data_IF_103440559189
#
_entry.id   IF_103440559189
#
_cell.length_a   1.000
_cell.length_b   1.000
_cell.length_c   1.000
_cell.angle_alpha   90.00
_cell.angle_beta   90.00
_cell.angle_gamma   90.00
#
_symmetry.space_group_name_H-M   'P 1'
#
loop_
_entity.id
_entity.type
_entity.pdbx_description
1 polymer ?
#
# COMPACT_ATOMS: atom_id res chain seq x y z
N UNK A 1 28.93 9.35 -11.16
CA UNK A 1 28.03 9.48 -11.96
C UNK A 1 27.02 8.90 -12.43
N UNK A 2 25.82 9.18 -12.57
CA UNK A 2 24.43 8.24 -12.23
C UNK A 2 24.38 7.77 -13.99
N UNK A 3 24.87 6.65 -13.39
CA UNK A 3 25.24 5.68 -15.27
C UNK A 3 23.72 5.57 -15.70
N UNK A 4 22.84 6.25 -16.82
CA UNK A 4 22.01 6.31 -17.27
C UNK A 4 21.68 5.07 -18.44
N UNK A 5 21.98 4.27 -18.41
CA UNK A 5 22.14 3.23 -18.97
C UNK A 5 21.12 1.76 -18.08
N UNK A 6 20.33 1.91 -18.69
CA UNK A 6 19.17 0.20 -18.29
C UNK A 6 19.91 -0.42 -18.45
N UNK A 7 20.35 -1.43 -17.06
CA UNK A 7 21.20 -2.65 -17.06
C UNK A 7 20.08 -3.15 -17.34
N UNK A 8 19.72 -4.62 -18.17
CA UNK A 8 18.78 -5.34 -18.14
C UNK A 8 18.36 -6.72 -17.44
N UNK A 9 19.69 -7.35 -16.67
CA UNK A 9 19.69 -7.77 -16.06
C UNK A 9 19.11 -7.87 -14.78
N UNK A 10 19.23 -6.43 -13.93
CA UNK A 10 18.27 -5.62 -12.85
C UNK A 10 16.89 -6.11 -13.01
N UNK A 11 16.68 -5.63 -14.44
CA UNK A 11 15.30 -6.04 -14.72
C UNK A 11 14.59 -7.17 -14.87
N UNK A 12 15.39 -7.98 -15.57
CA UNK A 12 15.20 -9.86 -15.27
C UNK A 12 15.01 -9.78 -13.33
N UNK A 13 15.64 -9.58 -12.89
CA UNK A 13 15.84 -9.50 -11.46
C UNK A 13 14.72 -8.65 -10.49
N UNK A 14 14.38 -8.11 -10.85
CA UNK A 14 13.57 -7.07 -10.22
C UNK A 14 11.98 -8.13 -10.68
N UNK A 15 12.10 -8.43 -11.71
CA UNK A 15 10.41 -9.43 -12.38
C UNK A 15 10.98 -10.75 -12.18
N UNK A 16 11.79 -11.42 -11.55
CA UNK A 16 11.59 -12.35 -10.46
C UNK A 16 11.34 -12.19 -9.26
N UNK A 17 11.33 -11.20 -8.16
CA UNK A 17 11.59 -10.94 -7.33
C UNK A 17 9.99 -11.18 -6.91
N UNK A 18 9.46 -12.30 -5.54
CA UNK A 18 8.38 -12.32 -5.25
C UNK A 18 8.02 -10.66 -3.88
N UNK A 19 9.22 -9.99 -3.80
CA UNK A 19 8.67 -9.02 -3.33
C UNK A 19 8.00 -8.06 -3.87
N UNK A 20 8.38 -7.59 -5.71
CA UNK A 20 7.67 -7.13 -6.53
C UNK A 20 6.12 -7.22 -6.52
N UNK A 21 6.32 -8.51 -6.70
CA UNK A 21 4.78 -8.88 -7.07
C UNK A 21 3.77 -8.67 -5.68
N UNK A 22 4.56 -8.67 -4.78
CA UNK A 22 3.67 -8.84 -3.64
C UNK A 22 3.21 -6.87 -3.18
N UNK A 23 4.20 -6.22 -3.78
CA UNK A 23 3.90 -4.75 -3.71
C UNK A 23 3.05 -4.32 -4.55
N UNK A 24 3.10 -5.18 -5.41
CA UNK A 24 2.09 -4.78 -7.15
C UNK A 24 0.76 -5.46 -6.32
N UNK A 25 0.50 -6.77 -6.06
CA UNK A 25 -0.44 -7.03 -5.41
C UNK A 25 -1.16 -5.75 -4.75
N UNK A 26 -0.36 -5.42 -3.58
CA UNK A 26 -1.10 -4.79 -2.57
C UNK A 26 -1.58 -3.42 -2.91
N UNK A 27 -0.54 -2.85 -4.20
CA UNK A 27 -1.08 -1.86 -5.15
C UNK A 27 -1.93 -1.96 -5.44
N UNK A 28 -2.51 -2.99 -6.24
CA UNK A 28 -3.95 -3.38 -7.34
C UNK A 28 -4.90 -3.30 -5.69
N UNK A 29 -4.95 -4.10 -4.81
CA UNK A 29 -5.51 -4.38 -4.50
C UNK A 29 -6.24 -2.99 -3.16
N UNK A 30 -5.57 -1.91 -3.11
CA UNK A 30 -5.87 -0.82 -2.59
C UNK A 30 -6.55 0.14 -3.61
N UNK A 31 -6.45 -0.02 -4.87
CA UNK A 31 -6.90 1.13 -5.86
C UNK A 31 -7.93 0.78 -6.73
N UNK A 32 -8.17 -0.81 -6.52
CA UNK A 32 -9.91 -1.22 -6.25
C UNK A 32 -11.04 -0.34 -5.75
N UNK A 33 -10.43 -0.78 -4.31
CA UNK A 33 -11.18 0.83 -3.49
C UNK A 33 -10.79 2.27 -4.10
N UNK A 34 -10.32 2.60 -4.32
CA UNK A 34 -10.39 3.87 -4.79
C UNK A 34 -11.07 4.15 -5.87
N UNK A 35 -10.89 3.58 -6.85
CA UNK A 35 -11.84 3.49 -8.13
C UNK A 35 -13.46 3.70 -7.93
N UNK A 36 -13.75 2.72 -6.86
CA UNK A 36 -14.36 2.00 -6.73
C UNK A 36 -15.43 3.28 -5.86
N UNK A 37 -15.11 3.24 -4.89
CA UNK A 37 -15.57 4.80 -4.14
C UNK A 37 -15.75 5.95 -4.55
N UNK A 38 -14.34 6.43 -5.21
CA UNK A 38 -14.81 7.79 -5.98
C UNK A 38 -16.08 7.92 -6.96
N UNK A 39 -16.28 6.78 -7.96
CA UNK A 39 -17.01 6.51 -7.97
C UNK A 39 -18.73 6.15 -7.95
N UNK A 40 -18.55 5.80 -6.64
CA UNK A 40 -19.96 5.58 -5.60
C UNK A 40 -19.93 6.26 -4.59
N UNK A 41 -18.94 7.61 -3.62
CA UNK A 41 -19.14 8.37 -3.08
C UNK A 41 -20.45 9.12 -3.42
N UNK A 42 -20.61 9.71 -4.70
CA UNK A 42 -21.74 10.05 -5.69
C UNK A 42 -23.20 9.94 -4.84
N UNK A 43 -23.31 8.54 -5.54
CA UNK A 43 -23.64 7.18 -5.38
C UNK A 43 -25.03 7.31 -3.65
N UNK A 44 -23.92 7.02 -2.89
CA UNK A 44 -23.85 6.95 -1.44
C UNK A 44 -24.74 8.26 -0.98
N UNK A 45 -24.06 9.26 -1.39
CA UNK A 45 -24.48 10.60 -0.40
C UNK A 45 -25.71 11.10 -1.34
N UNK A 46 -26.03 11.12 -2.62
CA UNK A 46 -27.31 11.30 -3.22
C UNK A 46 -28.44 10.59 -2.36
N UNK A 47 -28.04 8.87 -2.20
CA UNK A 47 -28.93 8.24 -1.75
C UNK A 47 -29.38 8.50 -0.57
N UNK A 48 -28.43 9.27 0.42
CA UNK A 48 -28.66 10.05 1.49
C UNK A 48 -29.94 10.89 1.60
N UNK A 49 -30.06 11.57 0.51
CA UNK A 49 -31.32 12.49 0.30
C UNK A 49 -30.45 14.11 0.13
N UNK A 50 -28.91 14.18 0.18
CA UNK A 50 -28.34 15.08 -0.17
C UNK A 50 -28.35 15.88 -1.56
N UNK A 51 -28.46 17.08 -1.84
CA UNK A 51 -28.73 17.61 -2.99
C UNK A 51 -26.93 17.88 -3.39
N UNK A 52 -26.59 17.16 -4.89
CA UNK A 52 -25.47 17.42 -5.32
C UNK A 52 -24.45 18.44 -5.08
N UNK A 53 -24.44 19.89 -4.45
CA UNK A 53 -24.10 20.60 -4.05
C UNK A 53 -23.17 20.61 -2.60
N UNK A 54 -23.77 19.73 -1.80
CA UNK A 54 -24.14 19.37 -0.41
C UNK A 54 -22.80 18.83 -0.13
N UNK A 55 -23.23 17.43 -1.23
CA UNK A 55 -21.80 16.30 -1.58
C UNK A 55 -20.55 17.33 -2.05
N UNK A 56 -20.34 17.61 -2.64
CA UNK A 56 -19.47 18.07 -2.96
C UNK A 56 -18.93 19.07 -1.98
N UNK A 57 -19.52 20.29 -0.98
CA UNK A 57 -18.95 20.43 0.74
C UNK A 57 -19.11 18.97 1.67
N UNK A 58 -19.32 17.89 1.76
CA UNK A 58 -19.22 16.82 2.16
C UNK A 58 -17.88 16.54 2.15
N UNK A 59 -17.64 16.93 0.69
CA UNK A 59 -15.91 16.10 0.62
C UNK A 59 -15.00 16.83 1.24
N UNK A 60 -15.21 18.10 1.54
CA UNK A 60 -13.68 18.85 2.12
C UNK A 60 -13.67 18.74 3.57
N UNK A 61 -14.25 18.12 4.35
CA UNK A 61 -14.24 17.25 5.74
C UNK A 61 -12.97 15.94 5.51
N UNK A 62 -13.54 15.55 4.37
CA UNK A 62 -12.73 13.95 4.21
C UNK A 62 -11.59 13.94 3.57
N UNK A 63 -11.46 15.44 2.75
CA UNK A 63 -9.64 15.61 3.25
C UNK A 63 -8.87 15.72 3.69
N UNK A 64 -9.48 16.37 4.85
CA UNK A 64 -8.66 17.54 5.52
C UNK A 64 -8.74 16.19 6.80
N UNK A 65 -9.42 15.27 7.04
CA UNK A 65 -9.01 14.21 7.82
C UNK A 65 -8.80 13.32 7.45
N UNK A 66 -8.35 12.87 5.74
CA UNK A 66 -7.31 11.71 5.60
C UNK A 66 -5.91 12.60 5.37
N UNK A 67 -5.73 13.71 5.57
CA UNK A 67 -4.22 14.54 5.17
C UNK A 67 -3.81 14.28 7.00
N UNK A 68 -4.28 14.55 7.99
CA UNK A 68 -4.09 14.93 9.52
C UNK A 68 -3.81 13.11 9.60
N UNK A 69 -4.66 12.29 9.18
CA UNK A 69 -4.22 10.94 9.42
C UNK A 69 -2.98 10.17 8.77
N UNK A 70 -3.05 10.84 7.30
CA UNK A 70 -1.74 10.50 7.34
C UNK A 70 -0.28 10.85 7.85
N UNK A 71 -0.40 12.21 7.98
CA UNK A 71 0.61 13.07 8.70
C UNK A 71 1.02 11.96 9.92
N UNK A 72 -0.11 11.83 10.76
CA UNK A 72 0.35 10.84 12.31
C UNK A 72 0.59 9.54 11.75
N UNK A 73 0.28 8.81 10.97
CA UNK A 73 1.04 7.46 10.38
C UNK A 73 2.13 7.94 10.08
N UNK A 74 2.58 8.84 9.06
CA UNK A 74 3.88 8.99 8.33
C UNK A 74 4.83 9.09 10.06
N UNK A 75 4.61 9.76 11.04
CA UNK A 75 5.32 10.06 11.99
C UNK A 75 5.26 9.37 12.62
N UNK A 76 4.39 8.25 12.92
CA UNK A 76 4.24 7.66 13.74
C UNK A 76 5.46 5.96 13.07
N UNK A 77 5.28 5.80 11.68
CA UNK A 77 6.33 5.37 10.62
C UNK A 77 8.18 5.71 10.77
N UNK A 78 7.95 7.10 11.15
CA UNK A 78 9.53 7.63 11.19
C UNK A 78 9.82 7.53 12.36
N UNK A 79 9.08 7.08 13.87
CA UNK A 79 9.61 7.38 15.20
C UNK A 79 9.84 5.61 15.51
N UNK A 80 9.18 4.67 14.35
CA UNK A 80 9.46 3.24 15.37
C UNK A 80 10.05 2.44 13.70
N UNK A 81 11.34 1.91 13.89
CA UNK A 81 12.25 1.43 13.03
C UNK A 81 12.01 0.22 12.84
N UNK A 82 11.90 0.12 11.22
CA UNK A 82 11.08 -1.53 11.30
C UNK A 82 9.96 -2.14 11.54
N UNK A 83 8.92 -1.13 11.72
CA UNK A 83 7.68 -1.81 11.39
C UNK A 83 6.56 -0.88 10.83
N UNK A 84 6.67 -0.23 9.61
CA UNK A 84 6.30 -0.03 8.17
C UNK A 84 4.77 -0.65 8.06
N UNK A 85 5.24 -1.90 7.44
CA UNK A 85 4.30 -3.26 7.39
C UNK A 85 3.35 -3.65 8.48
N UNK A 86 3.81 -3.69 9.55
CA UNK A 86 2.84 -3.64 10.59
C UNK A 86 1.87 -2.77 10.90
N UNK A 87 2.31 -1.17 10.75
CA UNK A 87 1.60 0.02 11.25
C UNK A 87 0.64 -0.25 9.41
N UNK A 88 1.04 -0.17 8.42
CA UNK A 88 0.36 -0.51 6.93
C UNK A 88 -1.07 -1.53 6.97
N UNK A 89 -0.89 -2.45 8.10
CA UNK A 89 -1.60 -3.69 7.65
C UNK A 89 -2.45 -3.46 9.24
N UNK A 90 -2.35 -2.96 10.39
CA UNK A 90 -3.11 -2.59 11.32
C UNK A 90 -3.71 -0.96 10.84
N UNK A 91 -3.49 -0.44 10.20
CA UNK A 91 -4.15 0.73 9.94
C UNK A 91 -5.09 0.54 8.64
N UNK A 92 -5.16 -0.43 7.99
CA UNK A 92 -5.97 -0.90 7.00
C UNK A 92 -6.95 -2.11 8.16
N UNK A 93 -6.65 -1.78 8.99
CA UNK A 93 -7.70 -2.80 9.59
C UNK A 93 -9.25 -1.41 10.03
N UNK A 94 -8.95 -0.41 9.91
CA UNK A 94 -9.93 0.72 10.46
C UNK A 94 -10.58 1.13 9.10
N UNK A 95 -10.28 1.55 8.00
CA UNK A 95 -11.32 0.56 6.83
C UNK A 95 -11.85 -0.16 7.00
N UNK A 96 -11.57 -1.11 7.11
CA UNK A 96 -11.66 -2.34 6.80
C UNK A 96 -13.37 -2.12 7.77
N UNK A 97 -13.50 -1.77 9.02
CA UNK A 97 -14.61 -2.01 10.03
C UNK A 97 -15.36 -1.03 9.60
N UNK A 98 -14.94 0.37 8.93
CA UNK A 98 -15.63 1.25 8.44
C UNK A 98 -16.80 0.44 7.23
N UNK A 99 -16.18 0.11 6.03
CA UNK A 99 -16.69 -0.67 5.32
C UNK A 99 -17.97 -1.90 5.63
N UNK A 100 -17.51 -2.60 6.82
CA UNK A 100 -18.27 -3.54 7.61
C UNK A 100 -19.78 -2.61 7.96
N UNK A 101 -18.90 -1.67 8.94
CA UNK A 101 -20.39 -0.33 9.65
C UNK A 101 -21.54 0.03 8.23
N UNK A 102 -20.66 0.66 7.06
CA UNK A 102 -21.44 0.93 5.95
C UNK A 102 -22.12 -0.01 5.31
N UNK A 103 -22.33 -1.40 5.35
CA UNK A 103 -22.61 -2.28 4.97
C UNK A 103 -23.96 -3.50 5.51
N UNK A 104 -23.61 -2.69 7.31
CA UNK A 104 -24.59 -3.52 7.93
C UNK A 104 -25.31 -2.35 8.66
N UNK A 105 -25.11 -0.94 8.74
CA UNK A 105 -25.77 -0.34 9.53
C UNK A 105 -27.16 0.29 8.74
N UNK A 106 -28.53 0.17 9.57
CA UNK A 106 -29.70 0.52 8.59
C UNK A 106 -29.22 2.35 8.09
N UNK A 107 -29.87 2.39 6.79
CA UNK A 107 -30.16 3.47 5.96
C UNK A 107 -30.67 4.93 6.65
N UNK A 108 -31.54 4.43 7.81
CA UNK A 108 -31.85 5.76 8.32
C UNK A 108 -31.22 6.11 9.46
N UNK A 109 -29.78 5.93 9.83
CA UNK A 109 -29.31 6.64 10.43
C UNK A 109 -28.03 6.92 9.75
N UNK A 110 -28.51 7.96 8.81
CA UNK A 110 -27.70 8.68 7.82
C UNK A 110 -26.26 9.27 8.75
N UNK A 111 -26.58 9.84 9.96
CA UNK A 111 -25.02 10.48 10.52
C UNK A 111 -24.35 9.51 10.55
N UNK A 112 -24.59 7.93 11.12
CA UNK A 112 -23.62 7.02 11.03
C UNK A 112 -22.98 6.69 10.05
N UNK A 113 -23.92 6.51 8.88
CA UNK A 113 -23.09 6.41 7.23
C UNK A 113 -22.27 7.33 6.98
N UNK A 114 -22.56 8.45 7.51
CA UNK A 114 -21.25 9.38 6.99
C UNK A 114 -20.13 9.40 8.37
N UNK A 115 -20.62 9.30 8.99
CA UNK A 115 -19.21 8.92 10.15
C UNK A 115 -18.27 8.21 9.30
N UNK A 116 -18.98 7.19 9.09
CA UNK A 116 -18.36 5.61 8.39
C UNK A 116 -17.48 6.04 7.58
N UNK A 117 -18.42 6.94 6.58
CA UNK A 117 -17.53 7.23 4.82
C UNK A 117 -16.56 8.32 5.19
N UNK A 118 -16.62 9.29 6.42
CA UNK A 118 -15.12 10.07 6.57
C UNK A 118 -13.85 9.18 7.01
N UNK A 119 -14.37 7.96 8.05
CA UNK A 119 -12.69 7.10 8.77
C UNK A 119 -12.65 6.49 7.71
N UNK A 120 -13.47 6.12 6.56
CA UNK A 120 -13.28 4.89 5.29
C UNK A 120 -12.31 6.42 4.44
N UNK A 121 -12.47 6.90 4.20
CA UNK A 121 -10.79 8.25 3.66
C UNK A 121 -9.73 7.73 4.06
N UNK A 122 -9.43 7.45 5.59
CA UNK A 122 -8.11 6.86 6.31
C UNK A 122 -7.53 5.58 5.69
N UNK A 123 -8.12 5.12 4.08
CA UNK A 123 -7.20 3.86 3.63
C UNK A 123 -6.38 4.72 2.56
N UNK A 124 -6.42 5.86 1.98
CA UNK A 124 -5.21 6.68 1.65
C UNK A 124 -4.07 6.52 2.32
N UNK A 125 -3.57 6.17 3.54
CA UNK A 125 -2.98 6.59 4.56
C UNK A 125 -1.89 5.31 4.38
N UNK A 126 -2.26 4.92 4.39
CA UNK A 126 -1.46 2.88 3.83
C UNK A 126 -0.76 3.07 3.04
N UNK A 127 -1.48 3.52 1.70
CA UNK A 127 -1.32 3.65 0.77
C UNK A 127 -0.24 4.17 0.19
N UNK A 128 0.21 5.33 0.63
CA UNK A 128 1.15 6.68 0.42
C UNK A 128 2.33 6.12 1.39
N UNK A 129 1.68 5.11 2.26
CA UNK A 129 2.89 4.87 3.03
C UNK A 129 3.84 3.43 2.51
N UNK A 130 3.33 2.76 1.93
CA UNK A 130 3.42 1.50 0.75
C UNK A 130 4.68 2.49 0.04
N UNK A 131 4.10 3.22 -0.55
CA UNK A 131 5.14 3.86 -1.95
C UNK A 131 6.51 4.32 -1.33
N UNK A 132 6.96 4.23 -0.20
CA UNK A 132 7.93 4.73 0.29
C UNK A 132 9.09 3.17 0.27
N UNK A 133 7.84 2.07 0.46
CA UNK A 133 9.21 0.58 0.38
C UNK A 133 9.82 0.35 -0.78
N UNK A 134 8.66 0.42 -1.65
CA UNK A 134 10.13 0.35 -3.03
C UNK A 134 11.08 1.01 -3.00
N UNK A 135 11.37 2.29 -2.77
CA UNK A 135 12.37 3.18 -2.44
C UNK A 135 13.29 2.91 -1.66
N UNK A 136 13.23 2.53 -0.65
CA UNK A 136 13.58 1.89 0.59
C UNK A 136 14.62 0.61 1.16
N UNK A 137 14.02 -0.34 -0.20
CA UNK A 137 14.10 -2.06 -0.02
C UNK A 137 14.77 -2.21 -1.13
N UNK A 138 14.99 -1.09 -2.28
CA UNK A 138 15.72 -1.44 -3.57
C UNK A 138 16.45 -0.81 -3.43
N UNK A 139 17.92 -1.81 -4.19
CA UNK A 139 19.02 -1.00 -4.49
C UNK A 139 19.33 -1.17 -6.27
N UNK A 140 19.79 -0.22 -6.93
CA UNK A 140 20.12 -0.36 -8.38
C UNK A 140 19.20 0.79 -8.85
N UNK A 141 19.86 1.53 -9.96
CA UNK A 141 18.80 2.50 -10.92
C UNK A 141 17.43 1.80 -11.20
N UNK A 142 18.33 0.86 -12.27
CA UNK A 142 17.25 0.31 -13.07
C UNK A 142 16.41 -0.76 -12.43
N UNK A 143 16.76 -1.73 -11.64
CA UNK A 143 15.88 -1.96 -10.26
C UNK A 143 14.83 -1.13 -9.98
N UNK A 144 14.94 -0.09 -9.41
CA UNK A 144 13.85 0.72 -8.73
C UNK A 144 12.93 1.47 -9.70
N UNK A 145 13.53 1.63 -11.18
CA UNK A 145 12.82 2.33 -12.03
C UNK A 145 11.56 1.22 -12.30
N UNK A 146 12.16 0.11 -12.51
CA UNK A 146 10.85 -0.95 -12.88
C UNK A 146 10.38 -1.39 -11.74
N UNK A 147 10.60 -1.13 -10.86
CA UNK A 147 9.47 -1.40 -9.96
C UNK A 147 8.58 -0.57 -9.42
N UNK A 148 8.75 0.57 -9.60
CA UNK A 148 8.02 1.36 -9.65
C UNK A 148 6.63 1.58 -10.69
N UNK A 149 7.53 1.36 -12.57
CA UNK A 149 6.94 1.03 -13.39
C UNK A 149 5.71 0.12 -12.91
N UNK A 150 6.20 -0.90 -12.29
CA UNK A 150 4.62 -2.44 -12.08
C UNK A 150 3.99 -1.76 -11.06
N UNK A 151 4.23 -1.21 -10.01
CA UNK A 151 3.77 -0.28 -9.30
C UNK A 151 2.47 0.34 -9.49
N UNK A 152 2.89 1.38 -10.74
CA UNK A 152 2.15 1.95 -11.21
C UNK A 152 0.82 1.62 -12.41
N UNK A 153 1.40 0.53 -12.88
CA UNK A 153 0.83 -0.10 -14.05
C UNK A 153 -0.38 -1.08 -12.63
N UNK A 154 0.16 -1.20 -11.84
CA UNK A 154 -1.10 -2.14 -10.88
C UNK A 154 -2.10 -1.20 -10.33
N UNK A 155 -1.23 0.25 -9.95
CA UNK A 155 -2.25 1.15 -9.76
C UNK A 155 -3.61 1.56 -10.69
N UNK A 156 -2.78 1.87 -12.03
CA UNK A 156 -3.83 2.04 -13.25
C UNK A 156 -4.74 0.77 -13.63
N UNK A 157 -4.25 -0.36 -13.21
CA UNK A 157 -5.00 -1.79 -13.43
C UNK A 157 -6.20 -1.93 -12.17
N UNK A 158 -5.69 -1.28 -10.92
CA UNK A 158 -6.91 -1.07 -9.89
C UNK A 158 -8.24 -0.20 -10.10
N UNK A 159 -7.42 0.87 -10.85
CA UNK A 159 -8.25 2.14 -10.79
C UNK A 159 -9.53 1.63 -12.15
N UNK A 160 -8.97 0.80 -12.81
CA UNK A 160 -9.95 0.16 -14.01
C UNK A 160 -11.04 -0.52 -13.53
N UNK A 161 -10.70 -1.67 -12.19
CA UNK A 161 -11.18 -2.63 -11.96
C UNK A 161 -12.16 -2.44 -11.29
N UNK A 162 -11.51 -0.97 -10.44
CA UNK A 162 -12.66 -0.59 -9.24
C UNK A 162 -14.25 -0.30 -9.32
N UNK A 163 -14.14 0.57 -10.43
CA UNK A 163 -15.88 0.95 -10.93
C UNK A 163 -16.54 -0.61 -11.41
N UNK A 164 -16.08 -1.79 -11.98
CA UNK A 164 -16.59 -2.56 -11.99
C UNK A 164 -16.71 -3.72 -11.25
N UNK A 165 -16.38 -3.53 -10.25
CA UNK A 165 -16.54 -4.27 -9.26
C UNK A 165 -18.30 -3.90 -8.63
N UNK A 166 -18.33 -2.80 -8.12
CA UNK A 166 -19.57 -2.36 -7.92
C UNK A 166 -20.62 -2.28 -9.33
N UNK A 167 -21.44 -2.94 -9.01
CA UNK A 167 -22.56 -3.36 -10.33
C UNK A 167 -23.96 -2.22 -9.91
N UNK A 168 -24.19 -1.30 -11.07
CA UNK A 168 -26.11 -0.77 -10.89
C UNK A 168 -26.82 -1.66 -10.28
N UNK A 169 -26.67 -2.78 -11.27
CA UNK A 169 -27.58 -3.60 -10.59
C UNK A 169 -28.04 -4.29 -8.96
N UNK A 170 -27.09 -4.36 -8.28
CA UNK A 170 -27.29 -4.42 -6.91
C UNK A 170 -27.95 -3.39 -5.90
N UNK A 171 -28.09 -2.39 -6.23
CA UNK A 171 -29.30 -1.28 -5.56
C UNK A 171 -30.38 -1.80 -5.47
N UNK A 172 -30.89 -1.63 -4.07
CA UNK A 172 -30.19 -0.60 -3.07
C UNK A 172 -29.12 -1.03 -2.20
N UNK A 173 -29.39 -2.17 -1.87
CA UNK A 173 -28.23 -2.72 -1.07
C UNK A 173 -26.35 -2.61 -1.07
N UNK A 174 -26.02 -2.57 -2.41
CA UNK A 174 -24.69 -2.71 -2.99
C UNK A 174 -24.24 -4.21 -2.05
N UNK A 175 -24.73 -5.35 -2.11
CA UNK A 175 -23.92 -5.87 -0.69
C UNK A 175 -22.39 -6.68 -1.44
N UNK A 176 -22.53 -6.85 -2.74
CA UNK A 176 -21.60 -7.26 -3.54
C UNK A 176 -20.14 -6.38 -3.73
N UNK A 177 -20.87 -5.23 -3.61
CA UNK A 177 -19.69 -4.14 -4.19
C UNK A 177 -18.88 -3.93 -2.44
N UNK A 178 -19.76 -4.02 -1.31
CA UNK A 178 -18.94 -4.52 -0.03
C UNK A 178 -18.52 -5.50 -0.22
N UNK A 179 -19.05 -6.78 -0.58
CA UNK A 179 -17.80 -7.82 -0.45
C UNK A 179 -16.34 -7.43 -1.19
N UNK A 180 -16.82 -7.12 -2.31
CA UNK A 180 -15.54 -7.15 -3.23
C UNK A 180 -14.51 -6.06 -2.31
N UNK A 181 -14.93 -5.24 -1.79
CA UNK A 181 -13.98 -4.27 -1.14
C UNK A 181 -13.53 -4.30 0.14
N UNK A 182 -14.31 -5.72 0.41
CA UNK A 182 -13.96 -6.12 2.00
C UNK A 182 -12.92 -7.21 1.63
N UNK A 183 -12.75 -7.75 0.30
CA UNK A 183 -11.89 -8.72 0.21
C UNK A 183 -11.11 -8.23 -0.30
N UNK A 184 -10.91 -7.07 -1.38
CA UNK A 184 -9.57 -6.63 -1.70
C UNK A 184 -8.64 -6.16 -0.44
N UNK A 185 -9.42 -5.82 0.64
CA UNK A 185 -8.70 -5.01 1.98
C UNK A 185 -8.04 -6.16 2.57
N UNK A 186 -8.91 -7.25 2.92
CA UNK A 186 -8.30 -8.93 3.07
C UNK A 186 -6.68 -9.19 2.37
N UNK A 187 -7.00 -8.98 0.78
CA UNK A 187 -5.73 -9.18 0.05
C UNK A 187 -4.56 -8.31 0.47
N UNK A 188 -4.99 -6.80 0.16
CA UNK A 188 -4.14 -5.79 1.12
C UNK A 188 -3.26 -6.65 2.15
N UNK A 189 -4.16 -6.68 2.88
CA UNK A 189 -3.22 -6.98 4.89
C UNK A 189 -2.68 -8.02 4.10
N UNK A 190 -3.14 -9.06 3.47
CA UNK A 190 -2.25 -10.17 3.36
C UNK A 190 -1.20 -10.21 2.82
N UNK A 191 -1.10 -9.15 1.55
CA UNK A 191 0.14 -9.04 0.54
C UNK A 191 1.13 -8.03 1.49
N UNK A 192 0.75 -7.18 2.22
CA UNK A 192 1.74 -6.47 3.09
C UNK A 192 2.23 -6.99 3.91
N UNK A 193 1.61 -8.05 5.03
CA UNK A 193 1.88 -8.65 6.06
C UNK A 193 3.18 -10.03 5.46
N UNK A 194 2.88 -10.21 3.92
CA UNK A 194 3.45 -11.74 4.04
C UNK A 194 5.21 -10.69 3.08
N UNK A 195 4.97 -9.64 2.75
CA UNK A 195 6.02 -9.19 2.50
C UNK A 195 6.93 -8.05 3.27
N UNK A 196 5.75 -7.70 4.44
CA UNK A 196 7.11 -7.78 5.81
C UNK A 196 7.66 -9.17 6.53
N UNK A 197 6.74 -9.89 6.29
CA UNK A 197 7.74 -11.32 6.87
C UNK A 197 8.83 -11.57 5.97
N UNK A 198 8.45 -11.97 4.65
CA UNK A 198 9.83 -11.82 3.73
C UNK A 198 11.19 -11.10 4.12
N UNK A 199 10.82 -10.25 4.29
CA UNK A 199 11.93 -8.92 4.28
C UNK A 199 12.36 -8.85 5.99
N UNK A 200 11.78 -9.30 6.82
CA UNK A 200 11.94 -9.95 7.98
C UNK A 200 12.69 -11.23 7.91
N UNK A 201 12.34 -11.99 7.25
CA UNK A 201 13.19 -13.46 6.52
C UNK A 201 14.78 -13.21 6.49
N UNK A 202 13.83 -12.60 5.56
CA UNK A 202 15.49 -12.07 4.48
C UNK A 202 16.84 -11.30 5.59
N UNK A 203 16.17 -10.52 6.25
CA UNK A 203 17.36 -9.78 7.26
C UNK A 203 17.89 -10.96 8.35
N UNK A 204 17.30 -11.92 8.74
CA UNK A 204 17.40 -12.93 9.69
C UNK A 204 18.31 -13.72 8.73
N UNK A 205 18.06 -14.03 7.82
CA UNK A 205 19.24 -14.74 7.03
C UNK A 205 20.39 -14.18 6.92
N UNK A 206 20.03 -13.10 6.28
CA UNK A 206 21.89 -12.30 6.37
C UNK A 206 22.48 -11.72 7.27
N UNK A 207 21.49 -11.63 8.49
CA UNK A 207 22.15 -11.27 9.83
C UNK A 207 23.20 -12.72 10.30
N UNK A 208 22.61 -13.94 9.88
CA UNK A 208 23.29 -15.46 10.17
C UNK A 208 24.62 -16.02 9.41
N UNK A 209 24.03 -14.95 7.97
CA UNK A 209 25.19 -15.38 7.19
C UNK A 209 26.27 -14.01 7.25
N UNK A 210 26.17 -13.26 8.07
CA UNK A 210 27.31 -11.89 8.28
C UNK A 210 28.27 -12.76 9.57
N UNK A 211 27.10 -13.26 10.55
CA UNK A 211 27.56 -13.63 12.03
C UNK A 211 28.94 -15.32 12.05
N UNK A 212 28.43 -15.98 10.54
CA UNK A 212 29.50 -17.17 10.27
C UNK A 212 30.75 -16.61 9.52
N UNK A 213 30.50 -15.28 8.92
CA UNK A 213 31.75 -14.61 8.16
C UNK A 213 32.22 -14.09 9.24
N UNK A 214 32.13 -13.38 9.80
CA UNK A 214 32.61 -12.46 11.06
C UNK A 214 33.57 -13.65 12.03
N UNK A 215 32.93 -14.71 12.18
CA UNK A 215 34.30 -16.24 12.62
C UNK A 215 34.90 -16.73 11.71
N UNK A 216 34.99 -16.18 10.71
CA UNK A 216 36.28 -16.73 9.68
C UNK A 216 37.03 -15.51 8.82
N UNK A 217 37.02 -13.90 8.96
CA UNK A 217 38.02 -13.57 8.33
C UNK A 217 37.59 -11.67 8.87
N UNK A 218 38.29 -10.44 9.23
CA UNK A 218 38.13 -9.69 9.64
C UNK A 218 38.44 -8.92 8.32
N UNK A 219 37.08 -8.53 7.91
CA UNK A 219 36.89 -7.95 6.12
C UNK A 219 36.94 -7.24 6.48
N UNK A 220 37.55 -5.82 6.20
CA UNK A 220 37.57 -4.14 5.97
C UNK A 220 36.45 -4.01 4.98
N UNK A 221 35.55 -3.24 5.51
CA UNK A 221 34.33 -2.70 4.64
C UNK A 221 34.34 -1.47 3.94
N UNK A 222 34.94 -1.87 2.83
CA UNK A 222 35.28 -0.89 1.66
C UNK A 222 34.22 -0.21 1.39
N UNK A 223 34.34 1.19 1.65
CA UNK A 223 33.44 1.97 1.34
C UNK A 223 33.13 2.39 -0.16
N UNK A 224 33.82 1.60 -0.82
CA UNK A 224 33.24 2.04 -2.45
C UNK A 224 32.02 0.16 -2.98
N UNK A 225 31.66 -0.22 -1.96
CA UNK A 225 30.37 -1.30 -2.17
C UNK A 225 29.29 -0.57 -1.96
N UNK A 226 29.31 0.96 -0.87
CA UNK A 226 28.04 1.78 -0.51
C UNK A 226 27.76 2.40 -1.73
N UNK A 227 28.43 2.78 -2.66
CA UNK A 227 28.16 3.69 -3.94
C UNK A 227 27.94 2.71 -5.18
N UNK A 228 28.78 1.50 -5.37
CA UNK A 228 27.98 0.73 -6.54
C UNK A 228 26.68 0.77 -7.16
N UNK A 229 26.53 0.50 -8.23
CA UNK A 229 24.96 0.50 -8.93
C UNK A 229 24.73 -1.12 -8.98
N UNK A 230 24.77 -1.97 -7.55
CA UNK A 230 24.43 -3.54 -7.39
C UNK A 230 23.02 -3.15 -6.98
N UNK A 231 22.82 -4.44 -7.15
CA UNK A 231 20.98 -4.84 -6.64
C UNK A 231 21.00 -4.74 -5.25
N UNK A 232 19.97 -4.69 -4.82
CA UNK A 232 19.96 -5.06 -3.40
C UNK A 232 20.13 -6.64 -3.09
N UNK A 233 20.41 -7.50 -3.79
CA UNK A 233 21.07 -9.02 -4.07
C UNK A 233 21.93 -9.18 -3.85
N UNK A 234 22.37 -8.10 -4.48
CA UNK A 234 24.24 -8.25 -4.49
C UNK A 234 24.99 -7.40 -3.32
N UNK A 235 24.36 -6.31 -2.92
CA UNK A 235 24.86 -5.78 -1.79
C UNK A 235 24.29 -6.58 -0.58
N UNK A 236 25.48 -7.51 0.12
CA UNK A 236 25.53 -7.94 1.43
C UNK A 236 24.95 -7.09 2.08
N UNK A 237 25.62 -6.14 2.68
CA UNK A 237 25.72 -5.22 3.46
C UNK A 237 23.94 -4.45 3.24
N UNK A 238 23.29 -4.79 2.53
CA UNK A 238 21.84 -4.08 2.19
C UNK A 238 20.72 -4.52 3.35
N UNK A 239 20.26 -3.57 4.05
CA UNK A 239 19.09 -3.85 4.86
C UNK A 239 17.31 -3.07 4.52
N UNK A 240 16.26 -4.78 4.53
CA UNK A 240 15.13 -4.11 4.37
C UNK A 240 14.49 -3.82 4.98
N UNK A 241 14.07 -2.78 4.95
CA UNK A 241 13.48 -1.74 6.37
C UNK A 241 11.96 -2.31 5.73
N UNK A 242 10.98 -3.11 6.80
CA UNK A 242 9.75 -3.39 7.13
C UNK A 242 8.42 -3.00 8.16
#
# INVERSE_FOLDING_TARGET
MEDKTIKWYQVRECLLDPKTWLLALFSLAQNIPNGGLVTFSALIVTGLGYSSLITTVLGIPTGVLATVWQILLSLLASRVPNSRCIIIAVSNLVPMACAILMWKLPRSDKHGLLASYYVFYTYWAPYVLSTSLPMANTSGHSKKLTLNAIFFIAYCVGNIIGPQVFRSTDAPSYSHGYEGLLACLVVAIVAISAYGLLCRWENQRRDREQQQQQQQQSVTVSEDAAFSDLTDKEKRSFRYTY
#
